data_IF_933725718183
#
_entry.id   IF_933725718183
#
_cell.length_a   1.000
_cell.length_b   1.000
_cell.length_c   1.000
_cell.angle_alpha   90.00
_cell.angle_beta   90.00
_cell.angle_gamma   90.00
#
_symmetry.space_group_name_H-M   'P 1'
#
loop_
_entity.id
_entity.type
_entity.pdbx_description
1 polymer ?
#
# COMPACT_ATOMS: atom_id res chain seq x y z
N UNK A 1 4.55 -2.22 -20.34
CA UNK A 1 3.26 -1.67 -19.29
C UNK A 1 3.09 -0.46 -19.00
N UNK A 2 3.97 0.54 -18.96
CA UNK A 2 3.37 2.44 -18.64
C UNK A 2 2.76 2.56 -19.72
N UNK A 3 3.04 2.44 -21.03
CA UNK A 3 1.48 2.57 -22.40
C UNK A 3 0.36 2.04 -21.96
N UNK A 4 0.24 0.91 -21.54
CA UNK A 4 -0.93 0.24 -21.38
C UNK A 4 -1.87 0.95 -20.28
N UNK A 5 -0.84 0.96 -18.91
CA UNK A 5 -1.59 2.13 -17.81
C UNK A 5 -2.22 3.09 -18.14
N UNK A 6 -1.19 3.75 -18.81
CA UNK A 6 -1.36 5.21 -19.43
C UNK A 6 -2.61 5.49 -20.48
N UNK A 7 -2.91 4.40 -21.17
CA UNK A 7 -4.25 4.03 -21.86
C UNK A 7 -5.32 4.05 -21.21
N UNK A 8 -5.55 2.97 -20.21
CA UNK A 8 -6.52 2.92 -19.82
C UNK A 8 -6.75 4.16 -18.69
N UNK A 9 -5.49 4.35 -17.71
CA UNK A 9 -6.25 5.74 -17.51
C UNK A 9 -6.79 7.17 -18.34
N UNK A 10 -5.95 7.56 -19.65
CA UNK A 10 -6.67 8.54 -20.29
C UNK A 10 -8.08 7.62 -20.73
N UNK A 11 -8.27 6.93 -20.84
CA UNK A 11 -9.65 6.23 -21.50
C UNK A 11 -11.02 6.25 -20.29
N UNK A 12 -10.41 5.90 -19.11
CA UNK A 12 -11.10 5.95 -17.98
C UNK A 12 -11.51 7.29 -17.76
N UNK A 13 -11.08 8.69 -17.93
CA UNK A 13 -11.12 9.75 -17.74
C UNK A 13 -11.83 10.47 -19.01
N UNK A 14 -11.84 9.90 -20.19
CA UNK A 14 -12.13 10.41 -21.17
C UNK A 14 -13.33 10.57 -21.62
N UNK A 15 -13.96 9.20 -21.04
CA UNK A 15 -15.58 8.69 -21.03
C UNK A 15 -16.71 8.90 -19.99
N UNK A 16 -15.67 9.63 -18.99
CA UNK A 16 -17.17 10.67 -18.40
C UNK A 16 -17.08 11.96 -18.22
N UNK A 17 -15.97 12.31 -19.10
CA UNK A 17 -16.27 13.96 -20.32
C UNK A 17 -16.50 13.83 -21.16
N UNK A 18 -17.14 12.82 -22.31
CA UNK A 18 -17.95 13.03 -23.19
C UNK A 18 -19.22 12.88 -22.78
N UNK A 19 -19.54 12.48 -21.37
CA UNK A 19 -20.84 11.79 -20.89
C UNK A 19 -21.55 13.48 -20.37
N UNK A 20 -21.21 14.46 -20.83
CA UNK A 20 -21.69 15.45 -19.80
C UNK A 20 -23.42 16.04 -20.76
N UNK A 21 -23.55 15.58 -21.90
CA UNK A 21 -24.65 15.20 -22.18
C UNK A 21 -26.14 15.56 -21.55
N UNK A 22 -25.80 14.32 -20.81
CA UNK A 22 -27.43 13.78 -19.28
C UNK A 22 -27.44 15.21 -18.57
N UNK A 23 -26.14 15.85 -18.32
CA UNK A 23 -26.45 17.07 -17.59
C UNK A 23 -27.19 18.15 -18.03
N UNK A 24 -27.65 18.23 -19.23
CA UNK A 24 -28.35 19.67 -20.15
C UNK A 24 -29.82 18.99 -20.21
N UNK A 25 -30.22 18.18 -19.99
CA UNK A 25 -31.30 17.83 -20.46
C UNK A 25 -32.71 18.34 -19.39
N UNK A 26 -33.37 19.38 -19.72
CA UNK A 26 -34.30 19.89 -19.11
C UNK A 26 -35.04 19.02 -18.15
N UNK A 27 -35.25 19.50 -17.03
CA UNK A 27 -36.36 19.35 -16.00
C UNK A 27 -37.80 19.16 -16.25
N UNK A 28 -38.21 17.54 -15.79
CA UNK A 28 -40.00 17.09 -16.35
C UNK A 28 -40.82 18.03 -15.92
N UNK A 29 -41.61 18.61 -16.45
CA UNK A 29 -42.93 18.91 -15.56
C UNK A 29 -43.39 17.99 -14.38
N UNK A 30 -43.63 18.65 -13.40
CA UNK A 30 -44.25 18.10 -12.35
C UNK A 30 -43.30 17.65 -10.95
N UNK A 31 -41.89 17.47 -11.12
CA UNK A 31 -40.57 17.24 -10.59
C UNK A 31 -40.07 18.63 -9.57
N UNK A 32 -39.66 18.29 -8.16
CA UNK A 32 -39.92 19.17 -7.51
C UNK A 32 -38.53 19.64 -7.90
N UNK A 33 -37.59 21.20 -7.17
CA UNK A 33 -36.79 21.47 -7.24
C UNK A 33 -35.43 21.27 -6.44
N UNK A 34 -34.38 20.29 -6.74
CA UNK A 34 -33.57 20.51 -5.45
C UNK A 34 -32.91 21.78 -5.57
N UNK A 35 -32.80 21.48 -4.01
CA UNK A 35 -31.89 22.62 -3.34
C UNK A 35 -30.59 22.68 -3.89
N UNK A 36 -30.14 24.51 -4.55
CA UNK A 36 -28.70 24.58 -4.87
C UNK A 36 -27.64 23.92 -4.32
N UNK A 37 -26.99 23.33 -4.50
CA UNK A 37 -25.68 22.67 -3.97
C UNK A 37 -24.62 23.56 -4.89
N UNK A 38 -24.07 24.20 -3.65
CA UNK A 38 -22.19 24.97 -4.23
C UNK A 38 -20.95 23.75 -5.27
N UNK A 39 -20.77 24.48 -6.07
CA UNK A 39 -19.71 23.47 -6.38
C UNK A 39 -18.61 23.00 -5.19
N UNK A 40 -18.24 23.94 -4.81
CA UNK A 40 -17.24 24.29 -3.53
C UNK A 40 -18.14 22.59 -2.66
N UNK A 41 -19.38 22.83 -2.26
CA UNK A 41 -19.76 21.44 -1.30
C UNK A 41 -19.37 20.05 -2.43
N UNK A 42 -19.80 20.26 -3.11
CA UNK A 42 -19.89 18.94 -4.06
C UNK A 42 -18.29 18.17 -4.23
N UNK A 43 -17.48 19.48 -4.30
CA UNK A 43 -15.78 19.06 -4.79
C UNK A 43 -15.38 18.29 -3.06
N UNK A 44 -15.76 18.93 -2.15
CA UNK A 44 -15.62 18.59 -0.69
C UNK A 44 -16.06 17.09 -0.50
N UNK A 45 -17.31 17.42 -1.42
CA UNK A 45 -17.70 15.75 -0.37
C UNK A 45 -16.82 14.77 -1.91
N UNK A 46 -17.09 14.78 -2.71
CA UNK A 46 -16.57 14.21 -3.81
C UNK A 46 -14.85 13.33 -3.13
N UNK A 47 -13.97 14.52 -2.83
CA UNK A 47 -12.55 14.01 -2.57
C UNK A 47 -12.55 13.58 -0.93
N UNK A 48 -13.41 14.46 0.03
CA UNK A 48 -13.27 14.29 1.37
C UNK A 48 -13.55 13.11 1.74
N UNK A 49 -15.04 12.62 1.40
CA UNK A 49 -15.04 11.20 2.37
C UNK A 49 -14.30 10.15 1.07
N UNK A 50 -13.96 10.08 0.17
CA UNK A 50 -12.90 8.82 -0.04
C UNK A 50 -11.48 9.26 0.80
N UNK A 51 -11.12 10.30 0.56
CA UNK A 51 -9.75 10.23 1.53
C UNK A 51 -10.04 9.92 3.46
N UNK A 52 -11.23 10.50 3.70
CA UNK A 52 -11.50 9.66 5.44
C UNK A 52 -11.42 8.63 4.81
N UNK A 53 -12.09 7.43 3.84
CA UNK A 53 -12.14 6.05 3.83
C UNK A 53 -10.96 5.60 3.84
N UNK A 54 -10.18 6.36 3.09
CA UNK A 54 -8.76 5.65 3.31
C UNK A 54 -7.86 5.68 4.69
N UNK A 55 -8.12 7.11 4.80
CA UNK A 55 -7.63 6.92 6.63
C UNK A 55 -8.00 6.65 7.53
N UNK A 56 -9.60 6.14 7.15
CA UNK A 56 -10.14 5.20 8.39
C UNK A 56 -9.80 3.87 8.37
N UNK A 57 -9.38 3.44 7.11
CA UNK A 57 -9.16 2.03 6.34
C UNK A 57 -7.39 1.62 6.89
N UNK A 58 -6.81 2.93 7.12
CA UNK A 58 -5.25 3.14 7.36
C UNK A 58 -5.10 3.33 8.46
N UNK A 59 -5.85 3.71 9.53
CA UNK A 59 -5.73 3.56 10.91
C UNK A 59 -6.51 2.61 11.30
N UNK A 60 -7.83 1.15 10.70
CA UNK A 60 -8.15 0.63 11.10
C UNK A 60 -7.28 -0.64 10.79
N UNK A 61 -6.10 -0.83 9.39
CA UNK A 61 -4.87 -1.35 9.58
C UNK A 61 -3.87 -1.30 10.09
N UNK A 62 -3.70 -0.33 10.13
CA UNK A 62 -2.25 -0.24 10.74
C UNK A 62 -2.16 -0.08 12.27
N UNK A 63 -3.01 1.06 12.47
CA UNK A 63 -3.38 1.07 14.23
C UNK A 63 -3.30 -0.10 15.47
N UNK A 64 -3.56 -1.37 14.89
CA UNK A 64 -3.66 -2.56 15.73
C UNK A 64 -2.33 -2.72 16.12
N UNK A 65 -1.71 -3.73 14.53
CA UNK A 65 -0.70 -3.85 15.15
C UNK A 65 0.87 -3.20 15.51
N UNK A 66 0.49 -1.91 15.40
CA UNK A 66 1.25 -0.49 16.10
C UNK A 66 1.15 -0.25 17.63
N UNK A 67 0.21 -0.92 17.96
CA UNK A 67 -0.38 -1.09 19.37
C UNK A 67 0.12 -2.15 19.90
N UNK A 68 0.25 -3.24 19.41
CA UNK A 68 0.76 -4.62 20.00
C UNK A 68 2.06 -4.51 19.98
N UNK A 69 2.70 -3.76 19.22
CA UNK A 69 4.47 -4.26 18.98
C UNK A 69 4.92 -5.08 18.11
N UNK A 70 3.78 -5.17 16.99
CA UNK A 70 4.00 -5.85 15.76
C UNK A 70 4.79 -5.53 14.86
N UNK A 71 5.20 -6.13 13.65
CA UNK A 71 6.07 -5.39 12.32
C UNK A 71 4.79 -5.23 11.62
N UNK A 72 4.97 -3.84 11.21
CA UNK A 72 4.14 -3.43 10.60
C UNK A 72 4.56 -3.91 8.75
N UNK A 73 5.65 -4.78 8.85
CA UNK A 73 6.54 -5.05 7.44
C UNK A 73 5.10 -5.68 6.26
N UNK A 74 5.38 -5.48 5.37
CA UNK A 74 4.18 -5.94 4.24
C UNK A 74 4.74 -7.83 4.33
N UNK A 75 3.99 -8.58 3.79
CA UNK A 75 3.64 -9.74 4.07
C UNK A 75 4.97 -10.38 2.98
N UNK A 76 5.76 -11.18 3.14
CA UNK A 76 6.85 -11.56 2.57
C UNK A 76 8.51 -9.96 2.77
N UNK A 77 8.14 -9.14 3.66
CA UNK A 77 9.63 -9.07 4.06
C UNK A 77 9.53 -8.99 5.73
N UNK A 78 9.38 -10.52 6.39
CA UNK A 78 10.37 -11.33 7.44
C UNK A 78 11.82 -10.69 6.82
N UNK A 79 12.18 -9.71 7.17
CA UNK A 79 13.76 -10.17 7.16
C UNK A 79 14.51 -11.73 8.09
N UNK A 80 13.81 -12.49 7.65
CA UNK A 80 13.87 -14.07 8.38
C UNK A 80 15.16 -14.15 7.83
N UNK A 81 16.56 -13.66 8.64
CA UNK A 81 17.66 -14.52 8.40
C UNK A 81 18.44 -14.07 7.42
N UNK A 82 18.84 -12.44 7.10
CA UNK A 82 19.50 -11.86 6.81
C UNK A 82 21.12 -11.90 7.94
N UNK A 83 21.50 -12.25 7.34
CA UNK A 83 22.98 -11.98 8.34
C UNK A 83 23.36 -11.03 8.02
N UNK A 84 23.54 -9.93 8.62
CA UNK A 84 23.98 -8.55 8.23
C UNK A 84 26.08 -8.65 8.73
N UNK A 85 26.58 -9.89 8.43
CA UNK A 85 28.18 -9.94 9.59
C UNK A 85 27.41 -10.12 11.13
N UNK A 86 28.23 -10.98 11.44
CA UNK A 86 28.08 -10.96 13.39
C UNK A 86 29.09 -10.07 13.48
N UNK A 87 28.76 -9.33 14.98
CA UNK A 87 30.06 -8.42 15.52
C UNK A 87 30.60 -8.44 14.94
N UNK A 88 32.00 -7.39 15.26
CA UNK A 88 33.20 -7.35 14.96
C UNK A 88 33.48 -7.98 15.69
N UNK A 89 33.74 -8.10 17.37
CA UNK A 89 33.54 -8.71 18.44
C UNK A 89 33.72 -9.99 18.76
N UNK A 90 32.97 -10.54 17.42
CA UNK A 90 32.56 -12.13 17.45
C UNK A 90 33.55 -12.81 16.97
N UNK A 91 34.41 -12.32 15.95
CA UNK A 91 35.73 -12.87 15.59
C UNK A 91 36.69 -12.82 16.83
N UNK A 92 37.10 -12.54 17.17
CA UNK A 92 37.89 -12.00 18.81
C UNK A 92 37.51 -13.01 19.58
N UNK A 93 35.61 -13.00 20.03
CA UNK A 93 35.31 -14.01 20.57
C UNK A 93 35.00 -15.25 20.06
N UNK A 94 35.33 -15.58 18.64
CA UNK A 94 35.74 -17.31 18.28
C UNK A 94 37.42 -17.51 18.65
N UNK A 95 38.49 -17.00 18.44
CA UNK A 95 39.58 -16.91 18.83
C UNK A 95 40.07 -17.56 19.64
N UNK A 96 38.91 -16.44 20.69
CA UNK A 96 39.13 -16.82 22.66
C UNK A 96 38.45 -17.78 22.97
N UNK A 97 37.55 -18.78 22.10
CA UNK A 97 36.67 -19.65 22.20
C UNK A 97 37.27 -21.12 21.38
N UNK A 98 38.54 -21.32 20.96
CA UNK A 98 38.99 -22.53 20.10
C UNK A 98 38.97 -23.60 21.09
N UNK A 99 38.06 -24.93 21.02
CA UNK A 99 38.70 -25.95 21.77
C UNK A 99 38.81 -26.74 20.24
N UNK A 100 39.50 -27.42 20.29
CA UNK A 100 40.96 -28.01 19.50
C UNK A 100 40.18 -29.12 18.47
N UNK A 101 39.78 -28.91 17.31
CA UNK A 101 38.93 -29.45 16.72
C UNK A 101 37.41 -29.19 16.22
N UNK A 102 36.93 -28.38 15.37
CA UNK A 102 35.54 -28.43 14.64
C UNK A 102 35.66 -29.11 13.56
N UNK A 103 35.69 -30.15 13.10
CA UNK A 103 35.85 -30.49 11.85
C UNK A 103 34.45 -30.66 11.53
N UNK A 104 33.61 -30.07 10.61
CA UNK A 104 32.34 -30.40 10.21
C UNK A 104 32.26 -29.39 8.77
N UNK A 105 33.14 -29.35 8.22
CA UNK A 105 32.83 -29.36 6.57
C UNK A 105 31.90 -29.92 5.63
N UNK A 106 30.31 -29.69 5.91
CA UNK A 106 29.25 -30.60 4.86
C UNK A 106 28.67 -29.34 4.08
N UNK A 107 28.32 -29.34 2.95
CA UNK A 107 27.33 -28.35 2.47
C UNK A 107 26.09 -29.15 1.60
N UNK A 108 25.00 -29.34 1.52
CA UNK A 108 23.49 -29.79 1.10
C UNK A 108 23.40 -28.22 -0.17
N UNK A 109 23.57 -28.87 -1.05
CA UNK A 109 22.96 -28.49 -2.72
C UNK A 109 21.38 -29.15 -3.24
N UNK A 110 20.47 -28.07 -3.80
CA UNK A 110 19.55 -28.66 -4.44
C UNK A 110 19.07 -27.72 -4.74
N UNK A 111 18.53 -28.14 -6.74
CA UNK A 111 18.35 -27.12 -7.33
C UNK A 111 16.44 -27.79 -8.06
N UNK A 112 15.61 -27.01 -8.08
CA UNK A 112 14.64 -27.01 -8.28
C UNK A 112 14.66 -26.93 -9.70
#
# INVERSE_FOLDING_TARGET
>A
MLLRSAAVVAVALALPLTYAAAASADRPEGWDTPPDVSFTHTLLVLVLIPLACVVLLALAVYVPPIVRGESVAPAGVRADDQWFGGRADAELALEARKPETVDQTGGASGSW
#
